data_IF_833696145392
#
_entry.id   IF_833696145392
#
_cell.length_a   1.000
_cell.length_b   1.000
_cell.length_c   1.000
_cell.angle_alpha   90.00
_cell.angle_beta   90.00
_cell.angle_gamma   90.00
#
_symmetry.space_group_name_H-M   'P 1'
#
loop_
_entity.id
_entity.type
_entity.pdbx_description
1 polymer ?
#
# COMPACT_ATOMS: atom_id res chain seq x y z
N UNK A 1 -3.52 -6.78 -6.39
CA UNK A 1 -4.35 -6.33 -5.34
C UNK A 1 -5.36 -7.76 -4.49
N UNK A 2 -5.35 -8.53 -4.91
CA UNK A 2 -6.30 -9.91 -4.20
C UNK A 2 -5.46 -10.08 -2.93
N UNK A 3 -4.18 -10.16 -3.01
CA UNK A 3 -3.06 -10.51 -1.58
C UNK A 3 -3.04 -9.03 -0.74
N UNK A 4 -3.51 -7.90 -1.28
CA UNK A 4 -3.79 -6.52 -0.05
C UNK A 4 -5.21 -6.93 0.40
N UNK A 5 -5.87 -6.69 -0.67
CA UNK A 5 -7.23 -6.82 -0.20
C UNK A 5 -7.60 -7.95 1.03
N UNK A 6 -6.95 -9.01 1.01
CA UNK A 6 -7.69 -10.13 2.29
C UNK A 6 -6.52 -9.69 3.40
N UNK A 7 -5.49 -9.17 2.98
CA UNK A 7 -4.39 -8.46 4.57
C UNK A 7 -4.94 -7.34 5.01
N UNK A 8 -5.53 -6.14 4.27
CA UNK A 8 -6.69 -5.33 4.25
C UNK A 8 -8.01 -5.89 5.49
N UNK A 9 -8.68 -6.81 5.13
CA UNK A 9 -9.84 -7.36 5.85
C UNK A 9 -9.20 -8.20 7.08
N UNK A 10 -8.21 -8.79 7.43
CA UNK A 10 -7.77 -8.95 8.30
C UNK A 10 -7.02 -8.10 9.34
N UNK A 11 -6.16 -7.35 8.94
CA UNK A 11 -5.94 -6.03 10.00
C UNK A 11 -7.22 -5.72 10.33
N UNK A 12 -8.08 -5.02 9.72
CA UNK A 12 -9.86 -4.77 9.85
C UNK A 12 -9.96 -5.91 11.02
N UNK A 13 -10.28 -6.56 10.96
CA UNK A 13 -10.47 -7.66 11.66
C UNK A 13 -10.00 -7.63 13.03
N UNK A 14 -8.96 -7.54 13.28
CA UNK A 14 -8.16 -6.83 14.12
C UNK A 14 -7.77 -5.68 14.83
N UNK A 15 -8.94 -4.94 14.36
CA UNK A 15 -9.27 -3.49 15.12
C UNK A 15 -8.03 -2.54 14.49
N UNK A 16 -7.30 -3.14 13.53
CA UNK A 16 -6.40 -1.80 13.11
C UNK A 16 -7.02 -0.74 12.27
N UNK A 17 -6.37 0.04 12.06
CA UNK A 17 -6.96 1.39 10.74
C UNK A 17 -5.91 1.24 9.49
N UNK A 18 -6.10 1.46 8.79
CA UNK A 18 -5.38 1.03 7.55
C UNK A 18 -5.79 2.02 6.46
N UNK A 19 -4.12 2.53 6.19
CA UNK A 19 -4.29 3.54 5.04
C UNK A 19 -3.53 2.67 3.65
N UNK A 20 -3.98 3.01 2.64
CA UNK A 20 -3.24 2.38 1.30
C UNK A 20 -3.07 3.50 0.45
N UNK A 21 -1.83 3.62 -0.47
CA UNK A 21 -1.27 4.28 -1.11
C UNK A 21 -0.87 3.11 -2.59
N UNK A 22 -1.56 3.94 -3.55
CA UNK A 22 -0.75 2.92 -5.17
C UNK A 22 -0.44 3.71 -5.70
N UNK A 23 0.33 3.59 -6.24
CA UNK A 23 1.48 3.85 -6.86
C UNK A 23 1.07 3.38 -9.06
N UNK A 24 0.40 4.08 -9.54
CA UNK A 24 0.63 4.16 -11.09
C UNK A 24 1.03 4.73 -11.91
N UNK A 25 2.43 4.21 -12.45
CA UNK A 25 3.20 5.10 -13.39
C UNK A 25 2.46 6.08 -14.74
N UNK A 26 1.05 5.52 -15.10
CA UNK A 26 0.75 6.25 -15.98
C UNK A 26 -0.36 7.30 -15.13
N UNK A 27 -0.63 7.88 -16.48
CA UNK A 27 -2.01 8.76 -15.70
C UNK A 27 -3.44 8.26 -15.50
N UNK A 28 -4.08 8.69 -14.63
CA UNK A 28 -5.22 7.96 -13.70
C UNK A 28 -6.47 8.68 -13.77
N UNK A 29 -7.72 8.17 -14.05
CA UNK A 29 -9.02 8.78 -13.54
C UNK A 29 -9.48 8.09 -12.71
N UNK A 30 -10.04 9.21 -11.54
CA UNK A 30 -10.89 8.80 -10.53
C UNK A 30 -11.89 9.24 -10.05
N UNK A 31 -12.74 10.48 -11.18
CA UNK A 31 -13.65 10.93 -11.10
C UNK A 31 -14.31 9.85 -12.06
N UNK A 32 -15.73 10.09 -11.72
CA UNK A 32 -16.77 9.55 -13.05
C UNK A 32 -16.63 10.83 -14.04
N UNK A 33 -16.84 10.57 -15.09
CA UNK A 33 -17.53 11.68 -16.42
C UNK A 33 -18.46 11.99 -15.93
N UNK A 34 -18.51 13.43 -16.57
CA UNK A 34 -20.12 14.11 -16.34
C UNK A 34 -20.40 14.86 -14.77
N UNK A 35 -19.38 14.02 -13.80
CA UNK A 35 -20.03 14.35 -12.13
C UNK A 35 -19.58 16.30 -12.05
N UNK A 36 -20.28 16.66 -11.73
CA UNK A 36 -19.91 18.57 -10.99
C UNK A 36 -18.47 18.49 -10.83
N UNK A 37 -17.68 17.65 -9.67
CA UNK A 37 -16.51 17.37 -9.28
C UNK A 37 -15.18 17.37 -10.99
N UNK A 38 -15.76 16.73 -11.15
CA UNK A 38 -15.54 15.99 -13.40
C UNK A 38 -15.17 17.47 -13.41
N UNK A 39 -16.24 18.28 -13.55
CA UNK A 39 -16.78 19.12 -14.61
C UNK A 39 -15.84 20.47 -14.40
N UNK A 40 -15.43 20.35 -13.17
CA UNK A 40 -14.47 21.36 -12.39
C UNK A 40 -12.76 21.18 -12.66
N UNK A 41 -12.96 20.33 -12.48
CA UNK A 41 -11.33 19.41 -12.93
C UNK A 41 -10.89 19.74 -14.66
N UNK A 42 -12.22 19.68 -15.67
CA UNK A 42 -11.91 20.22 -16.94
C UNK A 42 -12.12 21.12 -17.07
N UNK A 43 -12.72 22.38 -16.26
CA UNK A 43 -12.87 23.60 -16.39
C UNK A 43 -11.54 24.13 -15.79
N UNK A 44 -10.32 23.83 -15.21
CA UNK A 44 -9.22 24.15 -15.10
C UNK A 44 -9.00 24.14 -13.80
N UNK A 45 -10.08 23.82 -12.54
CA UNK A 45 -9.17 23.74 -11.25
C UNK A 45 -7.98 22.42 -11.35
N UNK A 46 -7.25 23.21 -10.58
CA UNK A 46 -5.62 22.64 -9.87
C UNK A 46 -5.99 21.48 -8.74
N UNK A 47 -7.37 22.06 -7.98
CA UNK A 47 -7.40 20.89 -6.59
C UNK A 47 -8.87 20.67 -6.72
N UNK A 48 -9.71 19.72 -6.53
CA UNK A 48 -10.84 19.58 -6.52
C UNK A 48 -10.90 18.78 -5.42
N UNK A 49 -12.18 19.32 -4.18
CA UNK A 49 -12.26 18.25 -3.12
C UNK A 49 -14.04 18.48 -2.34
N UNK A 50 -14.21 17.38 -2.82
CA UNK A 50 -16.01 16.47 -2.66
C UNK A 50 -15.91 16.14 -1.21
N UNK A 51 -16.86 16.43 0.06
CA UNK A 51 -17.38 16.67 1.53
C UNK A 51 -18.98 16.11 1.23
N UNK A 52 -18.83 15.20 2.22
CA UNK A 52 -20.27 14.77 2.78
C UNK A 52 -19.92 14.25 4.61
N UNK A 53 -21.01 14.10 5.32
CA UNK A 53 -20.87 13.77 6.87
C UNK A 53 -19.78 13.18 7.08
N UNK A 54 -19.69 12.10 6.29
CA UNK A 54 -18.82 10.39 6.62
C UNK A 54 -17.90 10.67 5.40
N UNK A 55 -16.99 11.34 4.73
CA UNK A 55 -16.35 10.78 3.51
C UNK A 55 -16.14 12.24 2.65
N UNK A 56 -14.23 12.71 2.85
CA UNK A 56 -13.84 13.62 2.07
C UNK A 56 -12.72 12.85 0.42
N UNK A 57 -13.21 13.61 -0.52
CA UNK A 57 -12.19 12.68 -1.41
C UNK A 57 -11.39 14.14 -1.94
N UNK A 58 -10.14 14.17 -2.73
CA UNK A 58 -9.60 15.31 -3.19
C UNK A 58 -8.62 14.92 -3.95
N UNK A 59 -8.82 15.37 -5.18
CA UNK A 59 -7.92 15.15 -6.43
C UNK A 59 -7.44 16.47 -6.38
N UNK A 60 -5.76 16.74 -6.82
CA UNK A 60 -4.57 17.66 -7.37
C UNK A 60 -3.94 17.22 -8.37
N UNK A 61 -3.92 18.31 -8.83
CA UNK A 61 -2.81 18.41 -9.94
C UNK A 61 -1.23 18.51 -9.04
N UNK A 62 -0.53 17.80 -10.00
CA UNK A 62 0.70 18.20 -9.18
C UNK A 62 1.89 18.34 -10.57
N UNK A 63 2.56 19.25 -10.71
CA UNK A 63 4.14 19.48 -11.51
C UNK A 63 5.03 18.65 -11.27
N UNK A 64 4.77 17.90 -9.90
CA UNK A 64 5.68 17.44 -9.83
C UNK A 64 5.73 15.47 -8.80
N UNK A 65 5.61 14.36 -9.32
CA UNK A 65 5.07 13.26 -8.42
C UNK A 65 6.02 13.75 -6.82
N UNK A 66 4.58 13.43 -6.34
CA UNK A 66 5.13 13.50 -4.66
C UNK A 66 5.39 12.06 -4.00
N UNK A 67 6.49 11.89 -3.26
CA UNK A 67 7.23 11.01 -2.41
C UNK A 67 6.40 10.24 -1.82
N UNK A 68 6.70 9.19 -1.31
CA UNK A 68 5.52 8.04 -0.50
C UNK A 68 5.66 8.57 0.65
N UNK A 69 6.83 9.32 1.49
CA UNK A 69 6.99 10.01 2.64
C UNK A 69 6.03 11.18 2.75
N UNK A 70 5.88 12.11 1.44
CA UNK A 70 4.85 12.96 1.29
C UNK A 70 3.48 12.68 1.90
N UNK A 71 3.17 11.52 0.96
CA UNK A 71 1.69 11.28 1.04
C UNK A 71 1.42 10.47 2.20
N UNK A 72 2.51 9.49 2.69
CA UNK A 72 2.36 8.92 3.91
C UNK A 72 2.21 9.86 5.17
N UNK A 73 2.47 11.15 5.21
CA UNK A 73 2.51 11.87 5.55
C UNK A 73 1.14 12.78 5.98
N UNK A 74 0.38 12.53 5.11
CA UNK A 74 -1.05 12.79 4.88
C UNK A 74 -2.23 12.10 5.93
N UNK A 75 -1.98 11.12 6.31
CA UNK A 75 -2.44 9.98 6.46
C UNK A 75 -2.06 9.79 7.97
N UNK A 76 -2.73 10.79 8.86
CA UNK A 76 -2.46 10.53 10.52
C UNK A 76 -3.05 10.02 11.60
N UNK A 77 -4.58 9.09 10.83
CA UNK A 77 -5.65 8.58 11.50
C UNK A 77 -5.22 6.78 11.45
N UNK A 78 -4.51 6.53 10.69
CA UNK A 78 -3.76 4.90 10.46
C UNK A 78 -3.19 4.98 11.65
N UNK A 79 -2.86 2.84 11.97
CA UNK A 79 -2.20 2.54 12.22
C UNK A 79 -0.80 2.01 11.42
N UNK A 80 -1.26 1.88 10.03
CA UNK A 80 -0.33 1.44 9.26
C UNK A 80 -0.51 1.90 7.77
N UNK A 81 -0.13 2.01 6.90
CA UNK A 81 0.05 2.39 5.43
C UNK A 81 0.70 1.09 4.48
N UNK A 82 -0.17 0.46 3.53
CA UNK A 82 -0.12 -0.24 2.72
C UNK A 82 -0.34 0.40 1.30
N UNK A 83 1.00 0.00 0.96
CA UNK A 83 1.52 0.58 -0.17
C UNK A 83 1.40 -0.71 -1.43
N UNK A 84 0.93 0.06 -2.55
CA UNK A 84 1.03 -0.98 -3.78
C UNK A 84 1.87 -0.09 -5.24
N UNK A 85 2.47 -0.80 -6.07
CA UNK A 85 3.32 -0.84 -7.06
C UNK A 85 4.70 -0.13 -6.78
N UNK A 86 5.26 0.28 -5.42
CA UNK A 86 6.19 1.05 -5.08
C UNK A 86 7.84 0.01 -5.59
N UNK A 87 7.63 -0.71 -6.85
CA UNK A 87 8.60 -1.77 -7.05
C UNK A 87 10.27 -1.12 -6.39
N UNK A 88 10.61 -0.10 -6.45
CA UNK A 88 11.70 0.42 -6.11
C UNK A 88 12.10 1.54 -5.19
N UNK A 89 11.02 2.03 -4.46
CA UNK A 89 10.52 2.49 -3.48
C UNK A 89 11.44 1.87 -1.72
N UNK A 90 11.80 2.85 -0.90
CA UNK A 90 12.30 2.78 0.32
C UNK A 90 12.09 1.86 1.00
N UNK A 91 10.43 1.27 1.47
CA UNK A 91 9.54 0.74 2.34
C UNK A 91 10.15 -0.69 1.98
N UNK A 92 10.09 -1.21 3.39
CA UNK A 92 10.13 -2.79 3.27
C UNK A 92 9.32 -3.52 2.53
N UNK A 93 9.24 -4.29 2.02
CA UNK A 93 8.94 -5.23 0.51
C UNK A 93 8.26 -6.62 0.92
N UNK A 94 6.78 -6.77 0.63
CA UNK A 94 6.39 -8.12 0.54
C UNK A 94 6.31 -8.56 -0.83
N UNK A 95 7.19 -9.14 -1.50
CA UNK A 95 7.11 -9.80 -3.41
C UNK A 95 5.84 -10.78 -3.20
N UNK A 96 4.83 -10.37 -4.04
CA UNK A 96 3.83 -11.48 -4.55
C UNK A 96 4.42 -12.14 -5.76
N UNK A 97 5.18 -13.50 -5.62
CA UNK A 97 5.51 -14.13 -6.77
C UNK A 97 4.43 -15.49 -7.28
N UNK A 98 4.30 -15.70 -8.53
CA UNK A 98 3.37 -16.43 -9.02
C UNK A 98 4.03 -17.19 -10.37
N UNK A 99 4.53 -18.58 -10.05
CA UNK A 99 5.18 -19.88 -10.92
C UNK A 99 4.71 -19.64 -12.11
N UNK A 100 3.82 -19.60 -12.39
CA UNK A 100 3.29 -18.66 -14.08
C UNK A 100 3.45 -17.45 -14.40
N UNK A 101 3.92 -16.63 -13.82
CA UNK A 101 4.72 -15.57 -14.55
C UNK A 101 6.23 -15.03 -14.46
N UNK A 102 6.64 -15.58 -13.37
CA UNK A 102 8.29 -15.58 -13.37
C UNK A 102 8.75 -16.79 -12.31
N UNK A 103 9.56 -16.87 -12.36
CA UNK A 103 10.79 -18.35 -12.04
C UNK A 103 11.60 -17.40 -10.46
N UNK A 104 12.01 -15.78 -11.02
CA UNK A 104 12.73 -15.19 -10.34
C UNK A 104 12.13 -14.48 -9.68
N UNK A 105 12.22 -13.49 -8.43
CA UNK A 105 12.11 -12.79 -7.57
C UNK A 105 12.32 -11.40 -8.21
N UNK A 106 11.88 -9.99 -7.89
CA UNK A 106 11.54 -8.80 -9.21
C UNK A 106 12.76 -7.60 -7.66
N UNK A 107 12.58 -8.01 -6.49
CA UNK A 107 13.41 -7.47 -5.32
C UNK A 107 14.39 -8.09 -4.96
N UNK A 108 15.61 -7.94 -4.49
CA UNK A 108 16.64 -8.32 -3.68
C UNK A 108 16.46 -8.70 -2.09
N UNK A 109 16.70 -9.78 -2.11
CA UNK A 109 16.71 -10.52 -0.62
C UNK A 109 16.82 -9.62 0.44
N UNK A 110 17.68 -8.85 0.24
CA UNK A 110 17.89 -7.68 0.87
C UNK A 110 16.57 -6.72 1.33
N UNK A 111 15.82 -6.11 0.13
CA UNK A 111 14.79 -5.64 0.35
C UNK A 111 13.76 -6.43 0.91
N UNK A 112 13.12 -7.47 0.97
CA UNK A 112 12.47 -8.31 1.25
C UNK A 112 12.29 -8.52 2.72
N UNK A 113 10.94 -8.77 3.29
CA UNK A 113 10.46 -8.76 4.12
C UNK A 113 9.96 -10.12 4.40
N UNK A 114 9.06 -10.70 3.36
CA UNK A 114 8.49 -11.96 2.60
C UNK A 114 8.35 -12.03 1.87
N UNK A 115 8.16 -13.23 1.02
CA UNK A 115 7.71 -13.56 -0.41
C UNK A 115 6.37 -14.19 -0.10
N UNK A 116 5.64 -14.06 -0.80
CA UNK A 116 4.11 -15.04 -0.73
C UNK A 116 3.99 -15.50 -2.57
N UNK A 117 4.14 -16.87 -2.52
CA UNK A 117 4.22 -17.87 -3.96
C UNK A 117 3.27 -18.70 -3.77
N UNK A 118 3.82 -19.62 -4.84
CA UNK A 118 3.07 -20.69 -5.23
C UNK A 118 4.58 -21.66 -5.54
N UNK A 119 5.52 -21.11 -5.29
CA UNK A 119 7.05 -21.84 -5.32
C UNK A 119 7.97 -21.30 -4.54
N UNK A 120 8.67 -22.02 -3.97
CA UNK A 120 9.93 -21.53 -3.19
C UNK A 120 10.87 -21.35 -3.53
N UNK A 121 11.29 -20.47 -3.04
CA UNK A 121 13.10 -19.50 -3.31
C UNK A 121 14.14 -19.65 -1.77
N UNK A 122 15.43 -20.24 -2.55
CA UNK A 122 16.23 -20.38 -1.76
C UNK A 122 16.90 -18.76 -1.27
N UNK A 123 15.95 -18.38 -0.17
CA UNK A 123 16.42 -17.10 0.23
C UNK A 123 15.71 -16.81 1.83
N UNK A 124 16.54 -15.73 2.95
CA UNK A 124 16.60 -16.39 4.04
C UNK A 124 15.41 -15.57 4.87
N UNK A 125 14.29 -15.36 4.39
CA UNK A 125 12.89 -14.15 4.49
C UNK A 125 12.21 -15.66 4.19
N UNK A 126 10.97 -15.34 5.76
CA UNK A 126 9.58 -15.78 5.45
C UNK A 126 8.66 -16.04 4.31
N UNK A 127 8.73 -17.11 3.92
CA UNK A 127 7.83 -17.33 2.75
C UNK A 127 6.37 -18.02 2.97
N UNK A 128 5.50 -17.28 2.39
CA UNK A 128 4.07 -17.70 2.82
C UNK A 128 3.27 -17.98 1.50
N UNK A 129 2.48 -19.08 1.54
CA UNK A 129 1.38 -19.71 0.71
C UNK A 129 0.35 -17.94 -0.07
N UNK A 130 0.08 -18.13 -1.20
CA UNK A 130 -0.70 -17.09 -2.32
C UNK A 130 -2.01 -16.72 -1.34
N UNK A 131 -2.69 -18.13 -0.69
CA UNK A 131 -3.87 -17.41 0.30
C UNK A 131 -3.62 -17.36 1.68
N UNK A 132 -2.25 -17.74 2.26
CA UNK A 132 -2.01 -17.21 4.32
C UNK A 132 -1.89 -15.81 3.93
N UNK A 133 -2.76 -15.10 4.11
CA UNK A 133 -3.15 -13.77 4.32
C UNK A 133 -2.78 -13.80 6.03
N UNK A 134 -3.33 -14.33 6.73
CA UNK A 134 -3.53 -14.77 7.91
C UNK A 134 -1.75 -14.63 8.59
N UNK A 135 -0.85 -15.46 8.09
CA UNK A 135 0.28 -15.17 8.30
C UNK A 135 1.50 -14.23 8.23
N UNK A 136 0.73 -13.86 7.24
CA UNK A 136 1.42 -12.13 6.56
C UNK A 136 1.25 -11.29 7.39
N UNK A 137 -0.42 -11.21 8.10
CA UNK A 137 -0.38 -10.30 9.06
C UNK A 137 -0.09 -10.50 10.52
N UNK A 138 0.20 -11.57 10.23
CA UNK A 138 0.64 -12.09 11.94
C UNK A 138 2.52 -11.65 11.67
N UNK A 139 2.99 -11.30 10.89
CA UNK A 139 4.65 -10.94 10.77
C UNK A 139 4.31 -9.91 10.56
N UNK A 140 3.27 -8.86 9.75
CA UNK A 140 2.87 -7.42 9.72
C UNK A 140 2.79 -6.78 11.11
N UNK A 141 2.07 -7.75 11.95
CA UNK A 141 1.33 -7.62 13.35
C UNK A 141 2.98 -6.83 14.47
N UNK A 142 3.87 -8.19 14.19
CA UNK A 142 4.81 -8.66 15.19
C UNK A 142 6.12 -7.41 14.79
N UNK A 143 6.28 -6.77 13.05
CA UNK A 143 7.29 -6.27 12.97
C UNK A 143 7.06 -4.62 13.03
N UNK A 144 5.59 -3.97 12.98
CA UNK A 144 5.24 -3.06 12.78
C UNK A 144 4.03 -2.27 13.64
N UNK A 145 3.83 -3.40 14.20
CA UNK A 145 2.32 -2.91 15.36
C UNK A 145 2.24 -3.31 16.38
N UNK A 146 3.49 -4.28 16.82
CA UNK A 146 3.15 -4.55 18.31
C UNK A 146 4.34 -3.22 19.26
N UNK A 147 4.06 -2.80 20.13
CA UNK A 147 4.62 -1.70 20.70
C UNK A 147 5.94 -2.22 20.99
N UNK A 148 6.47 -1.50 20.64
CA UNK A 148 8.33 -1.36 21.14
C UNK A 148 7.78 0.12 22.19
N UNK A 149 8.74 -0.33 23.28
CA UNK A 149 8.89 0.53 24.57
C UNK A 149 9.13 1.71 23.94
N UNK A 150 7.87 2.94 24.93
CA UNK A 150 7.34 4.37 24.11
C UNK A 150 9.18 4.72 23.66
N UNK A 151 8.59 4.72 22.36
CA UNK A 151 10.00 5.87 21.56
C UNK A 151 9.04 5.98 19.91
N UNK A 152 8.81 7.24 19.88
CA UNK A 152 8.35 7.27 18.28
C UNK A 152 7.71 6.63 17.46
N UNK A 153 6.68 7.14 17.54
CA UNK A 153 5.40 6.71 16.56
C UNK A 153 5.49 7.71 15.16
N UNK A 154 6.51 7.38 14.23
CA UNK A 154 5.74 7.60 13.07
C UNK A 154 5.24 6.29 12.27
N UNK A 155 4.43 6.46 11.46
CA UNK A 155 3.63 5.96 10.80
C UNK A 155 4.18 5.32 9.67
N UNK A 156 4.58 3.93 9.84
CA UNK A 156 5.05 2.54 9.21
C UNK A 156 5.22 2.56 7.79
N UNK A 157 5.17 2.51 6.28
CA UNK A 157 5.09 2.17 5.08
C UNK A 157 5.38 1.04 4.69
N UNK A 158 4.36 0.23 4.07
CA UNK A 158 4.76 -1.53 4.06
C UNK A 158 4.56 -1.67 2.31
N UNK A 159 5.35 -1.68 1.48
CA UNK A 159 5.27 -1.82 -0.34
C UNK A 159 4.82 -3.60 -0.30
N UNK A 160 3.80 -3.77 -1.14
CA UNK A 160 2.95 -5.09 -1.37
C UNK A 160 3.68 -5.20 -2.87
N UNK A 161 4.56 -5.83 -3.70
CA UNK A 161 4.78 -6.10 -5.05
C UNK A 161 4.26 -7.00 -5.41
N UNK A 162 3.90 -7.26 -6.92
CA UNK A 162 3.11 -8.09 -7.10
C UNK A 162 4.36 -8.61 -8.39
#
# INVERSE_FOLDING_TARGET
TTLLEKVIRELKRRGYRVGTIKHDAHNFEMDRAGTDTWRHAQAGSDHVVISSPHKVASIRKVEQEASLWELAATMTDVDIILTEGYKRGPAPKIEVSRRERSAELICSPAELIAVVSDQRFDIPVPQFELDDAVGVVDLIVERFLMPTPAAQRQPESLSLVP
#
